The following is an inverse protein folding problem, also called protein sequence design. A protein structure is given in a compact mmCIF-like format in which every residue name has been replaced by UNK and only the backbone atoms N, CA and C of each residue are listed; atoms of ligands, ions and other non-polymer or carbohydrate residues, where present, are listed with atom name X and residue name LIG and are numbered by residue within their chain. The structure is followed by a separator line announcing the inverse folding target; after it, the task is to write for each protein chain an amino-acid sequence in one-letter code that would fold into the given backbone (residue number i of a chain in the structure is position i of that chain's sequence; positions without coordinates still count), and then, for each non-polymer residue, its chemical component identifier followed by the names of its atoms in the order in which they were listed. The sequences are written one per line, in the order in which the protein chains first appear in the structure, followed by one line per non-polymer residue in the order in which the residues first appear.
data_IF_998591646897
#
_entry.id   IF_998591646897
#
_cell.length_a   1.000
_cell.length_b   1.000
_cell.length_c   1.000
_cell.angle_alpha   90.00
_cell.angle_beta   90.00
_cell.angle_gamma   90.00
#
_symmetry.space_group_name_H-M   'P 1'
#
loop_
_entity.id
_entity.type
_entity.pdbx_description
1 polymer ?
#
# COMPACT_ATOMS: atom_id res chain seq x y z
N UNK A 1 5.19 -17.57 18.62
CA UNK A 1 4.31 -17.74 17.42
C UNK A 1 2.72 -16.73 18.07
N UNK A 2 2.39 -16.40 17.38
CA UNK A 2 2.77 -15.75 15.65
C UNK A 2 1.97 -14.90 14.96
N UNK A 3 2.64 -13.86 15.04
CA UNK A 3 1.79 -12.66 14.25
C UNK A 3 1.82 -12.45 13.03
N UNK A 4 1.38 -13.39 12.23
CA UNK A 4 0.75 -13.30 10.60
C UNK A 4 0.19 -11.75 10.39
N UNK A 5 0.50 -10.91 10.64
CA UNK A 5 -0.01 -9.71 10.30
C UNK A 5 0.66 -8.96 9.17
N UNK A 6 -0.25 -8.88 7.65
CA UNK A 6 0.18 -8.31 6.62
C UNK A 6 0.57 -7.11 6.67
N UNK A 7 2.16 -7.08 6.33
CA UNK A 7 2.76 -5.63 7.15
C UNK A 7 2.63 -5.12 5.52
N UNK A 8 1.73 -5.78 4.59
CA UNK A 8 2.16 -4.90 3.22
C UNK A 8 0.73 -5.22 2.27
N UNK A 9 0.64 -4.01 1.60
CA UNK A 9 -0.68 -4.24 0.54
C UNK A 9 0.24 -4.49 -0.96
N UNK A 10 0.18 -5.61 -1.54
CA UNK A 10 0.17 -5.68 -2.79
C UNK A 10 -0.67 -5.23 -3.86
N UNK A 11 -0.30 -4.38 -4.74
CA UNK A 11 -1.46 -3.66 -5.32
C UNK A 11 -1.75 -4.25 -6.86
N UNK A 12 -1.98 -4.90 -7.85
CA UNK A 12 -2.27 -5.15 -9.10
C UNK A 12 -3.03 -3.89 -9.73
N UNK A 13 -2.27 -2.64 -10.50
CA UNK A 13 -3.49 -1.45 -10.34
C UNK A 13 -3.49 -1.90 -12.34
N UNK A 14 -5.09 -1.70 -12.27
CA UNK A 14 -5.58 -2.16 -13.54
C UNK A 14 -5.14 -0.94 -14.98
N UNK A 15 -4.16 0.40 -14.40
CA UNK A 15 -3.99 1.01 -15.42
C UNK A 15 -2.83 2.01 -14.95
N UNK A 16 -2.08 2.56 -15.64
CA UNK A 16 -1.13 3.19 -15.60
C UNK A 16 -2.27 4.55 -14.88
N UNK A 17 -2.96 5.00 -14.81
CA UNK A 17 -3.51 6.42 -14.28
C UNK A 17 -4.02 5.58 -12.87
N UNK A 18 -3.98 4.41 -12.87
CA UNK A 18 -4.17 4.00 -10.99
C UNK A 18 -3.40 3.83 -10.56
N UNK A 19 -2.09 3.18 -11.06
CA UNK A 19 -0.54 3.35 -10.31
C UNK A 19 0.05 4.47 -9.88
N UNK A 20 -0.22 5.62 -10.57
CA UNK A 20 -0.10 7.10 -10.43
C UNK A 20 -1.27 7.52 -9.11
N UNK A 21 -2.23 6.92 -9.10
CA UNK A 21 -3.11 7.22 -7.84
C UNK A 21 -2.36 6.71 -6.41
N UNK A 22 -2.55 5.26 -6.77
CA UNK A 22 -1.81 4.54 -5.90
C UNK A 22 -0.26 5.10 -5.11
N UNK A 23 0.47 5.54 -5.80
CA UNK A 23 1.80 5.93 -5.97
C UNK A 23 1.48 7.63 -4.88
N UNK A 24 0.53 7.98 -5.46
CA UNK A 24 0.16 9.33 -4.56
C UNK A 24 0.04 9.49 -2.81
N UNK A 25 -0.59 7.83 -2.31
CA UNK A 25 -0.97 7.51 -1.16
C UNK A 25 0.76 6.78 -0.75
N UNK A 26 1.45 6.75 -1.03
CA UNK A 26 2.70 6.03 -0.62
C UNK A 26 3.11 4.68 -1.18
N UNK A 27 2.03 4.68 -2.07
CA UNK A 27 2.37 3.40 -2.81
C UNK A 27 3.58 3.27 -3.99
N UNK A 28 4.70 1.95 -3.61
CA UNK A 28 5.86 2.49 -4.74
C UNK A 28 5.63 0.68 -5.65
N UNK A 29 6.57 1.37 -6.60
CA UNK A 29 6.10 0.22 -7.76
C UNK A 29 7.19 -0.56 -7.49
N UNK A 30 6.87 -2.03 -7.62
CA UNK A 30 7.64 -2.92 -7.76
C UNK A 30 8.76 -2.92 -9.17
N UNK A 31 9.88 -3.54 -9.01
CA UNK A 31 10.93 -3.43 -9.59
C UNK A 31 10.56 -4.25 -10.86
N UNK A 32 11.07 -3.97 -12.06
CA UNK A 32 10.47 -4.72 -12.90
C UNK A 32 9.04 -4.88 -13.36
N UNK A 33 8.17 -4.35 -12.88
CA UNK A 33 6.61 -4.34 -12.95
C UNK A 33 6.17 -2.39 -13.20
N UNK A 34 5.55 -2.27 -14.52
CA UNK A 34 4.81 -0.96 -14.32
C UNK A 34 3.77 -1.08 -13.40
N UNK A 35 2.92 -1.81 -13.45
CA UNK A 35 1.81 -1.88 -13.11
C UNK A 35 0.84 -2.88 -11.35
N UNK A 36 2.46 -3.55 -11.15
CA UNK A 36 2.36 -3.73 -9.49
C UNK A 36 3.28 -2.62 -8.61
N UNK A 37 2.61 -2.52 -7.80
CA UNK A 37 2.98 -1.67 -6.21
C UNK A 37 2.74 -2.69 -5.39
N UNK A 38 3.76 -2.11 -3.95
CA UNK A 38 3.35 -2.16 -2.96
C UNK A 38 3.25 -0.94 -2.03
N UNK A 39 2.59 -1.25 -0.98
CA UNK A 39 2.64 0.09 0.13
C UNK A 39 2.31 -0.65 1.83
N UNK A 40 3.27 -0.57 2.45
CA UNK A 40 3.59 -0.54 3.27
C UNK A 40 2.02 -0.21 4.24
N UNK A 41 1.41 -0.92 5.60
CA UNK A 41 0.18 -0.23 6.05
C UNK A 41 0.62 0.35 7.34
N UNK A 42 2.09 0.41 7.53
CA UNK A 42 2.50 1.34 8.46
C UNK A 42 2.49 3.19 8.21
N UNK A 43 1.74 3.26 6.45
CA UNK A 43 1.52 4.34 5.54
C UNK A 43 0.60 5.05 6.55
N UNK A 44 -0.66 4.09 6.98
CA UNK A 44 -1.99 4.68 7.25
C UNK A 44 -1.96 4.65 8.63
N UNK A 45 -1.09 3.78 9.54
CA UNK A 45 -1.47 3.51 10.60
C UNK A 45 -1.51 4.83 11.75
N UNK A 46 -0.55 6.04 11.49
CA UNK A 46 -0.85 7.16 12.57
C UNK A 46 -1.81 7.79 12.18
N UNK A 47 -3.03 7.79 10.94
CA UNK A 47 -4.24 8.57 10.60
C UNK A 47 -5.35 8.02 11.03
N UNK A 48 -5.39 6.32 10.77
CA UNK A 48 -6.35 5.23 11.53
C UNK A 48 -6.70 5.41 12.88
N UNK A 49 -5.50 5.36 13.59
CA UNK A 49 -5.44 5.76 15.10
C UNK A 49 -6.11 7.01 15.42
N UNK A 50 -5.55 7.62 15.05
CA UNK A 50 -6.45 9.35 14.31
C UNK A 50 -7.56 9.06 14.55
N UNK A 51 -8.35 8.47 13.67
CA UNK A 51 -9.32 8.09 13.48
C UNK A 51 -10.40 7.25 14.12
N UNK A 52 -9.77 6.59 15.24
CA UNK A 52 -9.64 5.20 15.83
C UNK A 52 -10.37 4.25 15.11
N UNK A 53 -9.96 4.23 13.88
CA UNK A 53 -10.05 3.50 12.81
C UNK A 53 -9.16 1.61 13.04
N UNK A 54 -8.27 1.80 13.94
CA UNK A 54 -7.33 1.10 14.14
C UNK A 54 -7.82 -0.06 15.42
#
# INVERSE_FOLDING_TARGET
AGEGGGILLMIDAKSERAARWYASYGAERLQGSNLTLVMPLATFATDLRAKGLL
#
